data_IF_789222514478
#
_entry.id   IF_789222514478
#
_cell.length_a   1.000
_cell.length_b   1.000
_cell.length_c   1.000
_cell.angle_alpha   90.00
_cell.angle_beta   90.00
_cell.angle_gamma   90.00
#
_symmetry.space_group_name_H-M   'P 1'
#
loop_
_entity.id
_entity.type
_entity.pdbx_description
1 polymer ?
#
# COMPACT_ATOMS: atom_id res chain seq x y z
N UNK A 1 104.37 47.21 26.49
CA UNK A 1 103.74 46.08 25.93
C UNK A 1 104.25 44.82 26.32
N UNK A 2 103.10 43.44 26.20
CA UNK A 2 103.90 42.38 26.23
C UNK A 2 103.02 41.36 25.06
N UNK A 3 103.68 40.47 24.54
CA UNK A 3 103.69 39.48 23.57
C UNK A 3 102.19 38.90 23.92
N UNK A 4 101.11 38.97 23.21
CA UNK A 4 99.59 38.09 23.58
C UNK A 4 99.78 36.83 23.29
N UNK A 5 101.22 36.30 23.08
CA UNK A 5 101.77 35.09 22.52
C UNK A 5 102.35 34.06 24.01
N UNK A 6 103.16 34.70 24.20
CA UNK A 6 103.98 34.23 25.17
C UNK A 6 104.32 34.97 26.42
N UNK A 7 103.72 36.69 26.42
CA UNK A 7 103.37 37.18 27.89
C UNK A 7 105.26 38.36 28.27
N UNK A 8 105.93 37.55 27.01
CA UNK A 8 106.98 38.34 27.66
C UNK A 8 107.23 39.54 26.37
N UNK A 9 107.96 40.59 27.29
CA UNK A 9 107.93 42.33 26.76
C UNK A 9 108.49 42.78 25.67
N UNK A 10 107.68 42.98 24.61
CA UNK A 10 108.22 43.77 23.49
C UNK A 10 108.73 44.98 23.20
N UNK A 11 110.63 44.66 23.16
CA UNK A 11 111.69 45.79 23.32
C UNK A 11 111.51 46.75 21.95
N UNK A 12 112.01 48.33 22.04
CA UNK A 12 111.62 48.46 21.47
C UNK A 12 112.07 48.69 19.46
N UNK A 13 113.37 47.45 19.80
CA UNK A 13 114.46 46.76 18.83
C UNK A 13 113.87 45.50 18.38
N UNK A 14 112.90 44.87 18.81
CA UNK A 14 112.28 43.66 18.23
C UNK A 14 111.27 43.75 17.22
N UNK A 15 111.48 42.98 16.07
CA UNK A 15 110.03 43.11 14.75
C UNK A 15 108.97 42.61 15.74
N UNK A 16 107.95 43.42 15.94
CA UNK A 16 106.76 43.35 16.22
C UNK A 16 105.43 43.53 15.03
N UNK A 17 104.37 42.56 15.44
CA UNK A 17 103.04 42.62 14.36
C UNK A 17 102.08 42.77 15.64
N UNK A 18 101.21 43.64 14.68
CA UNK A 18 99.84 44.03 15.71
C UNK A 18 98.68 42.83 14.62
N UNK A 19 98.03 41.85 15.61
CA UNK A 19 96.72 41.15 15.27
C UNK A 19 95.12 42.34 15.19
N UNK A 20 95.00 42.32 13.51
CA UNK A 20 93.84 43.16 13.75
C UNK A 20 92.33 42.77 14.20
N UNK A 21 91.97 41.85 14.60
CA UNK A 21 90.77 41.47 15.49
C UNK A 21 90.96 42.18 16.98
N UNK A 22 91.86 41.37 17.73
CA UNK A 22 92.47 41.82 19.25
C UNK A 22 93.11 43.27 19.19
N UNK A 23 93.62 43.91 18.43
CA UNK A 23 94.86 44.46 18.56
C UNK A 23 96.23 44.54 19.40
N UNK A 24 96.06 43.02 19.46
CA UNK A 24 97.32 42.46 20.35
C UNK A 24 98.87 42.30 19.61
N UNK A 25 99.37 42.78 20.49
CA UNK A 25 101.02 42.98 20.12
C UNK A 25 102.06 41.80 20.06
N UNK A 26 102.53 41.16 19.12
CA UNK A 26 102.91 40.01 19.15
C UNK A 26 104.45 40.18 18.32
N UNK A 27 105.63 39.33 19.36
CA UNK A 27 107.29 39.17 18.53
C UNK A 27 106.69 38.24 17.26
N UNK A 28 107.46 38.99 16.32
CA UNK A 28 107.79 38.02 15.02
C UNK A 28 108.25 36.50 15.20
N UNK A 29 108.89 36.20 15.96
CA UNK A 29 109.51 34.99 16.70
C UNK A 29 108.12 34.41 16.92
N UNK A 30 107.46 34.71 17.52
CA UNK A 30 105.93 34.26 18.00
C UNK A 30 104.59 34.00 16.65
N UNK A 31 104.81 34.71 15.89
CA UNK A 31 104.42 34.28 15.02
C UNK A 31 105.13 33.36 14.19
N UNK A 32 104.31 32.56 13.12
CA UNK A 32 105.07 31.35 11.73
C UNK A 32 105.46 32.05 10.61
N UNK A 33 105.47 33.56 10.86
CA UNK A 33 106.11 34.39 9.26
C UNK A 33 107.40 34.91 9.75
N UNK A 34 108.00 34.56 8.14
CA UNK A 34 109.21 35.07 8.09
C UNK A 34 109.70 36.63 7.82
N UNK A 35 110.95 36.27 8.36
CA UNK A 35 111.37 37.87 8.65
C UNK A 35 111.17 38.85 7.15
N UNK A 36 111.23 37.91 6.15
CA UNK A 36 111.59 38.63 4.50
C UNK A 36 110.11 38.83 4.31
N UNK A 37 108.75 38.20 5.04
CA UNK A 37 107.12 38.88 4.45
C UNK A 37 106.89 39.97 4.97
N UNK A 38 107.71 40.85 5.98
CA UNK A 38 106.75 42.30 6.60
C UNK A 38 107.98 43.25 5.55
N UNK A 39 108.16 43.19 4.52
CA UNK A 39 108.92 44.48 3.67
C UNK A 39 107.65 45.12 3.15
N UNK A 40 106.26 44.89 3.42
CA UNK A 40 105.65 45.79 3.38
C UNK A 40 104.41 45.65 4.76
N UNK A 41 105.26 46.21 5.92
CA UNK A 41 104.31 46.40 7.26
C UNK A 41 103.07 47.21 7.02
N UNK A 42 102.10 47.72 6.19
CA UNK A 42 101.07 48.42 5.80
C UNK A 42 99.97 47.33 4.95
N UNK A 43 100.40 46.23 4.71
CA UNK A 43 99.14 44.80 4.06
C UNK A 43 98.51 43.99 4.98
N UNK A 44 99.43 43.37 6.24
CA UNK A 44 99.71 41.97 6.47
C UNK A 44 98.16 42.10 7.10
N UNK A 45 97.37 41.28 6.44
CA UNK A 45 95.77 41.11 7.31
C UNK A 45 96.38 39.93 8.84
N UNK A 46 97.23 39.75 9.42
CA UNK A 46 97.43 38.88 10.50
C UNK A 46 96.77 38.85 11.66
N UNK A 47 96.45 37.92 12.40
CA UNK A 47 95.26 37.11 13.54
C UNK A 47 96.54 36.59 14.17
N UNK A 48 96.14 36.47 15.68
CA UNK A 48 96.83 35.71 16.34
C UNK A 48 95.84 34.35 16.36
N UNK A 49 96.88 33.65 17.25
CA UNK A 49 96.29 31.45 17.05
C UNK A 49 95.00 32.32 17.73
N UNK A 50 94.92 32.81 18.69
CA UNK A 50 93.53 32.83 19.54
C UNK A 50 92.30 33.15 18.48
N UNK A 51 92.59 34.43 18.02
CA UNK A 51 91.71 34.65 16.94
C UNK A 51 91.39 34.60 15.95
N UNK A 52 92.55 33.10 14.98
CA UNK A 52 91.92 32.82 14.46
C UNK A 52 91.17 31.73 15.09
N UNK A 53 91.44 30.24 15.82
CA UNK A 53 90.91 29.84 16.40
C UNK A 53 89.55 29.65 17.13
N UNK A 54 88.97 30.78 17.14
CA UNK A 54 87.95 31.34 18.29
C UNK A 54 87.15 31.34 17.09
N UNK A 55 87.52 31.86 15.50
CA UNK A 55 86.61 31.94 14.25
C UNK A 55 86.33 30.44 13.89
N UNK A 56 87.46 29.69 13.68
CA UNK A 56 86.95 28.43 13.04
C UNK A 56 85.71 27.59 13.99
N UNK A 57 85.93 27.90 15.40
CA UNK A 57 85.55 26.80 16.30
C UNK A 57 83.51 27.69 16.35
N UNK A 58 83.35 28.72 15.60
CA UNK A 58 82.09 29.26 16.07
C UNK A 58 81.80 28.88 14.21
N UNK A 59 82.29 28.59 13.12
CA UNK A 59 81.90 28.31 12.07
C UNK A 59 81.85 26.54 12.10
N UNK A 60 82.67 25.91 13.19
CA UNK A 60 81.92 24.48 12.89
C UNK A 60 80.93 24.32 13.78
N UNK A 61 80.43 25.20 15.06
CA UNK A 61 79.05 24.94 15.57
C UNK A 61 77.78 25.72 14.54
N UNK A 62 78.43 26.36 13.86
CA UNK A 62 77.27 26.73 12.80
C UNK A 62 76.80 25.60 12.14
N UNK A 63 77.93 24.85 11.35
CA UNK A 63 77.38 23.45 10.48
C UNK A 63 76.89 22.48 11.31
N UNK A 64 77.40 22.05 12.62
CA UNK A 64 76.54 21.15 13.32
C UNK A 64 75.44 21.64 13.68
N UNK A 65 75.08 22.79 13.65
CA UNK A 65 73.77 23.20 14.11
C UNK A 65 72.57 23.06 12.67
N UNK A 66 73.28 23.74 11.73
CA UNK A 66 72.45 23.43 10.31
C UNK A 66 72.28 21.79 10.28
N UNK A 67 73.66 21.25 10.27
CA UNK A 67 73.28 19.32 10.01
C UNK A 67 72.01 18.92 11.02
N UNK A 68 71.59 19.71 12.20
CA UNK A 68 71.07 19.06 13.20
C UNK A 68 69.75 19.39 12.73
N UNK A 69 69.66 20.44 12.04
CA UNK A 69 68.29 21.12 11.55
C UNK A 69 68.19 20.13 10.55
N UNK A 70 68.35 19.89 9.90
CA UNK A 70 68.72 19.17 8.46
C UNK A 70 68.04 17.81 8.96
N UNK A 71 68.75 17.45 9.80
CA UNK A 71 68.53 15.74 10.08
C UNK A 71 66.55 15.47 10.95
N UNK A 72 66.73 16.82 11.42
CA UNK A 72 65.58 17.09 12.39
C UNK A 72 64.48 17.31 11.05
N UNK A 73 64.20 18.26 10.18
CA UNK A 73 63.38 18.15 8.79
C UNK A 73 63.22 17.23 7.96
N UNK A 74 64.46 16.39 7.65
CA UNK A 74 64.16 14.85 6.81
C UNK A 74 63.68 13.95 7.78
N UNK A 75 63.34 13.92 9.20
CA UNK A 75 63.08 12.66 10.06
C UNK A 75 61.34 13.32 10.00
N UNK A 76 60.75 14.59 10.03
CA UNK A 76 59.84 15.31 9.93
C UNK A 76 58.93 15.06 8.82
N UNK A 77 59.51 15.19 7.35
CA UNK A 77 59.25 15.11 6.38
C UNK A 77 58.78 13.41 6.54
N UNK A 78 60.01 12.95 6.54
CA UNK A 78 59.36 10.85 6.71
C UNK A 78 58.05 10.54 7.35
N UNK A 79 58.01 11.00 8.08
CA UNK A 79 57.01 11.09 9.52
C UNK A 79 55.87 11.58 8.54
N UNK A 80 55.59 12.50 8.02
CA UNK A 80 53.82 12.98 7.76
C UNK A 80 54.09 12.67 6.16
N UNK A 81 55.02 11.66 5.50
CA UNK A 81 54.96 11.15 4.29
C UNK A 81 54.32 9.80 4.77
N UNK A 82 54.85 8.91 5.65
CA UNK A 82 54.31 7.90 5.93
C UNK A 82 52.88 8.33 7.08
N UNK A 83 53.00 8.96 7.34
CA UNK A 83 51.53 9.17 8.17
C UNK A 83 49.73 10.24 6.55
N UNK A 84 50.67 10.38 5.53
CA UNK A 84 49.99 10.57 4.57
C UNK A 84 49.57 9.44 3.89
N UNK A 85 50.39 8.08 3.59
CA UNK A 85 50.44 6.95 3.03
C UNK A 85 49.84 5.89 4.19
N UNK A 86 49.17 5.93 5.27
CA UNK A 86 48.99 5.68 5.81
C UNK A 86 47.24 5.82 6.09
N UNK A 87 47.08 7.16 5.94
CA UNK A 87 45.65 8.03 6.31
C UNK A 87 45.10 8.00 5.03
N UNK A 88 46.13 8.02 3.72
CA UNK A 88 45.00 8.04 2.25
C UNK A 88 44.85 7.13 1.81
N UNK A 89 43.61 6.97 1.77
CA UNK A 89 43.44 5.18 1.13
C UNK A 89 43.39 5.48 -0.18
N UNK A 90 44.36 4.60 -0.79
CA UNK A 90 44.60 4.61 -2.39
C UNK A 90 43.00 4.77 -3.18
N UNK A 91 43.52 5.84 -3.96
CA UNK A 91 42.43 6.21 -4.67
C UNK A 91 41.66 4.99 -5.57
N UNK A 92 42.51 3.91 -5.74
CA UNK A 92 42.42 2.51 -6.12
C UNK A 92 41.19 2.08 -4.92
N UNK A 93 41.53 2.16 -4.07
CA UNK A 93 40.81 1.48 -3.16
C UNK A 93 39.30 2.35 -3.13
N UNK A 94 38.96 3.44 -3.03
CA UNK A 94 37.94 4.44 -3.03
C UNK A 94 37.21 4.05 -4.40
N UNK A 95 37.97 3.63 -5.49
CA UNK A 95 37.52 2.97 -6.91
C UNK A 95 36.42 1.54 -6.31
N UNK A 96 37.60 0.58 -6.13
CA UNK A 96 37.35 -0.64 -5.69
C UNK A 96 35.59 -0.39 -5.09
N UNK A 97 35.67 0.34 -3.82
CA UNK A 97 34.42 0.68 -3.35
C UNK A 97 33.26 1.02 -3.67
N UNK A 98 33.38 1.82 -4.45
CA UNK A 98 32.49 2.22 -5.64
C UNK A 98 32.21 1.48 -6.61
N UNK A 99 32.66 0.96 -7.09
CA UNK A 99 31.97 -0.25 -7.78
C UNK A 99 31.48 -1.47 -7.49
N UNK A 100 31.83 -2.07 -6.37
CA UNK A 100 30.92 -2.71 -4.86
C UNK A 100 29.46 -2.08 -5.12
N UNK A 101 29.69 -0.69 -4.73
CA UNK A 101 28.48 0.08 -4.68
C UNK A 101 27.50 0.25 -6.05
N UNK A 102 28.17 0.22 -6.86
CA UNK A 102 27.40 -0.01 -8.13
C UNK A 102 27.06 -1.16 -8.39
N UNK A 103 27.74 -2.44 -8.41
CA UNK A 103 27.07 -3.89 -8.81
C UNK A 103 25.51 -4.02 -7.64
N UNK A 104 26.23 -3.47 -6.57
CA UNK A 104 24.55 -3.98 -5.81
C UNK A 104 23.82 -2.39 -5.83
N UNK A 105 23.83 -1.40 -6.71
CA UNK A 105 22.82 -0.84 -7.15
C UNK A 105 22.24 -1.56 -8.40
N UNK A 106 23.20 -1.86 -9.24
CA UNK A 106 22.68 -2.80 -10.31
C UNK A 106 21.54 -3.96 -9.98
N UNK A 107 22.12 -4.82 -8.87
CA UNK A 107 21.64 -5.93 -8.74
C UNK A 107 20.01 -5.27 -8.26
N UNK A 108 20.14 -4.61 -7.23
CA UNK A 108 18.68 -3.89 -6.17
C UNK A 108 18.08 -3.54 -8.13
N UNK A 109 18.61 -3.25 -8.59
CA UNK A 109 17.68 -2.30 -9.94
C UNK A 109 16.96 -3.38 -10.81
N UNK A 110 17.69 -4.55 -10.88
CA UNK A 110 17.15 -5.82 -11.41
C UNK A 110 16.17 -6.70 -11.01
N UNK A 111 16.68 -6.72 -9.62
CA UNK A 111 15.20 -7.59 -8.46
C UNK A 111 13.79 -6.21 -8.31
N UNK A 112 13.90 -4.88 -8.25
CA UNK A 112 13.10 -4.08 -8.30
C UNK A 112 12.20 -4.22 -9.73
N UNK A 113 13.08 -4.20 -10.70
CA UNK A 113 12.77 -4.56 -11.87
C UNK A 113 11.88 -5.57 -12.64
N UNK A 114 12.01 -6.55 -11.86
CA UNK A 114 11.46 -8.19 -11.72
C UNK A 114 10.11 -7.96 -10.92
N UNK A 115 10.11 -7.38 -9.83
CA UNK A 115 9.04 -6.89 -9.15
C UNK A 115 8.01 -6.39 -9.88
N UNK A 116 8.21 -5.10 -10.29
CA UNK A 116 7.57 -4.37 -11.08
C UNK A 116 6.81 -5.26 -12.05
N UNK A 117 7.76 -5.75 -12.98
CA UNK A 117 6.96 -6.59 -13.83
C UNK A 117 5.63 -7.64 -13.22
N UNK A 118 6.07 -8.60 -12.29
CA UNK A 118 5.61 -9.35 -11.87
C UNK A 118 4.01 -8.39 -11.40
N UNK A 119 4.34 -7.42 -10.76
CA UNK A 119 2.82 -6.39 -10.29
C UNK A 119 2.13 -6.31 -11.35
N UNK A 120 2.59 -5.37 -12.94
CA UNK A 120 2.22 -5.46 -13.90
C UNK A 120 1.62 -6.58 -14.60
N UNK A 121 2.05 -7.94 -14.51
CA UNK A 121 1.31 -9.29 -14.89
C UNK A 121 -0.30 -9.43 -14.15
N UNK A 122 0.17 -9.13 -12.46
CA UNK A 122 -1.01 -9.71 -11.95
C UNK A 122 -2.14 -8.10 -12.06
N UNK A 123 -1.72 -7.58 -12.48
CA UNK A 123 -2.60 -6.05 -12.68
C UNK A 123 -3.52 -6.66 -14.28
N UNK A 124 -2.75 -6.92 -14.75
CA UNK A 124 -3.31 -7.00 -16.03
C UNK A 124 -4.17 -8.82 -15.99
N UNK A 125 -4.27 -9.21 -15.09
CA UNK A 125 -5.02 -10.80 -14.58
C UNK A 125 -6.35 -9.90 -14.16
N UNK A 126 -6.07 -9.32 -12.97
CA UNK A 126 -7.21 -8.48 -12.13
C UNK A 126 -7.94 -7.70 -12.93
N UNK A 127 -7.39 -7.40 -13.98
CA UNK A 127 -8.26 -6.21 -15.06
C UNK A 127 -8.91 -6.95 -15.69
N UNK A 128 -8.65 -8.45 -16.51
CA UNK A 128 -9.00 -9.36 -17.48
C UNK A 128 -10.28 -10.03 -16.23
N UNK A 129 -10.09 -10.47 -15.24
CA UNK A 129 -11.11 -10.92 -14.12
C UNK A 129 -12.08 -10.11 -13.70
N UNK A 130 -12.10 -9.06 -13.48
CA UNK A 130 -12.60 -7.73 -13.15
C UNK A 130 -13.94 -7.76 -14.67
N UNK A 131 -12.99 -7.73 -15.89
CA UNK A 131 -14.00 -7.27 -17.30
C UNK A 131 -14.66 -8.69 -17.22
N UNK A 132 -14.86 -9.79 -17.18
CA UNK A 132 -14.75 -11.35 -17.06
C UNK A 132 -16.63 -10.93 -15.91
N UNK A 133 -16.13 -10.55 -14.43
CA UNK A 133 -17.09 -10.46 -13.23
C UNK A 133 -18.57 -9.65 -14.13
N UNK A 134 -18.02 -8.62 -14.58
CA UNK A 134 -18.70 -7.24 -15.23
C UNK A 134 -19.78 -8.03 -16.30
N UNK A 135 -19.24 -8.69 -17.27
CA UNK A 135 -20.22 -9.36 -17.65
C UNK A 135 -21.01 -10.66 -17.86
N UNK A 136 -20.29 -11.12 -16.51
CA UNK A 136 -21.44 -12.01 -15.94
C UNK A 136 -22.13 -11.76 -15.37
N UNK A 137 -22.02 -10.46 -14.80
CA UNK A 137 -22.96 -9.99 -13.62
C UNK A 137 -24.13 -9.37 -14.71
N UNK A 138 -23.79 -8.62 -15.56
CA UNK A 138 -24.58 -7.98 -16.94
C UNK A 138 -25.61 -9.52 -17.09
N UNK A 139 -25.04 -10.07 -17.58
CA UNK A 139 -25.98 -11.30 -18.17
C UNK A 139 -26.73 -11.70 -16.81
N UNK A 140 -26.71 -12.07 -15.31
CA UNK A 140 -27.16 -12.60 -14.55
C UNK A 140 -28.57 -11.48 -14.57
N UNK A 141 -28.26 -10.06 -14.91
CA UNK A 141 -29.02 -9.23 -13.96
C UNK A 141 -30.49 -9.05 -15.38
N UNK A 142 -30.03 -9.46 -16.58
CA UNK A 142 -31.16 -9.73 -18.01
C UNK A 142 -31.58 -10.82 -17.65
N UNK A 143 -31.04 -12.22 -17.15
CA UNK A 143 -31.69 -13.51 -17.12
C UNK A 143 -32.96 -13.26 -15.61
N UNK A 144 -32.76 -12.54 -14.30
CA UNK A 144 -32.69 -12.23 -13.52
C UNK A 144 -34.81 -11.02 -13.65
N UNK A 145 -34.34 -10.06 -14.77
CA UNK A 145 -35.29 -9.40 -15.26
C UNK A 145 -36.36 -10.23 -16.45
N UNK A 146 -36.02 -11.09 -17.04
CA UNK A 146 -36.75 -12.07 -17.87
C UNK A 146 -37.84 -12.72 -16.81
N UNK A 147 -36.74 -13.37 -15.83
CA UNK A 147 -37.64 -14.61 -14.58
C UNK A 147 -38.52 -13.60 -14.27
N UNK A 148 -38.81 -12.21 -14.02
CA UNK A 148 -39.30 -11.87 -13.10
C UNK A 148 -40.59 -11.28 -13.93
N UNK A 149 -40.32 -10.97 -15.36
CA UNK A 149 -41.43 -10.85 -16.57
C UNK A 149 -42.39 -12.12 -16.22
N UNK A 150 -41.27 -13.28 -16.55
CA UNK A 150 -42.04 -14.59 -16.58
C UNK A 150 -43.18 -15.01 -15.39
N UNK A 151 -42.65 -14.27 -14.27
CA UNK A 151 -42.96 -14.89 -12.93
C UNK A 151 -44.38 -13.81 -13.38
N UNK A 152 -44.15 -12.68 -13.74
CA UNK A 152 -45.80 -12.06 -13.80
C UNK A 152 -46.75 -11.99 -14.61
N UNK A 153 -46.00 -12.70 -15.66
CA UNK A 153 -47.10 -13.57 -16.80
C UNK A 153 -47.83 -14.29 -16.22
N UNK A 154 -47.12 -15.37 -15.32
CA UNK A 154 -47.43 -16.62 -15.19
C UNK A 154 -48.57 -16.44 -13.62
N UNK A 155 -48.32 -15.57 -12.93
CA UNK A 155 -50.08 -14.95 -12.16
C UNK A 155 -50.44 -14.63 -12.66
N UNK A 156 -50.40 -13.27 -13.48
CA UNK A 156 -51.82 -13.13 -14.37
C UNK A 156 -52.71 -14.20 -14.59
N UNK A 157 -51.89 -14.91 -15.79
CA UNK A 157 -52.52 -16.29 -16.17
C UNK A 157 -53.40 -16.85 -14.92
N UNK A 158 -52.82 -17.32 -14.08
CA UNK A 158 -53.27 -17.84 -12.94
C UNK A 158 -54.33 -17.45 -12.19
N UNK A 159 -54.24 -15.88 -11.85
CA UNK A 159 -55.64 -15.16 -11.55
C UNK A 159 -56.88 -15.60 -12.47
N UNK A 160 -56.60 -14.98 -13.60
CA UNK A 160 -57.29 -15.64 -14.87
C UNK A 160 -57.65 -16.38 -14.67
N UNK A 161 -57.49 -17.55 -14.94
CA UNK A 161 -57.77 -18.84 -14.57
C UNK A 161 -58.55 -19.13 -13.14
N UNK A 162 -58.38 -18.54 -11.83
CA UNK A 162 -58.62 -18.84 -11.29
C UNK A 162 -60.20 -18.35 -10.95
N UNK A 163 -60.19 -16.71 -11.58
CA UNK A 163 -61.61 -16.08 -11.73
C UNK A 163 -62.71 -17.19 -12.47
N UNK A 164 -61.66 -17.84 -13.52
CA UNK A 164 -62.81 -18.18 -14.69
C UNK A 164 -63.46 -19.57 -14.34
N UNK A 165 -62.80 -20.13 -13.19
CA UNK A 165 -62.98 -21.35 -12.62
C UNK A 165 -63.99 -21.03 -11.39
N UNK A 166 -63.85 -19.97 -10.25
CA UNK A 166 -64.78 -19.40 -9.81
C UNK A 166 -65.97 -19.16 -10.38
N UNK A 167 -66.06 -18.70 -11.33
CA UNK A 167 -67.18 -18.07 -12.36
C UNK A 167 -67.95 -19.55 -12.55
N UNK A 168 -66.92 -19.95 -13.38
CA UNK A 168 -68.02 -21.76 -13.78
C UNK A 168 -68.64 -22.22 -12.28
N UNK A 169 -67.60 -22.31 -11.34
CA UNK A 169 -68.28 -22.99 -10.69
C UNK A 169 -69.78 -22.31 -10.05
N UNK A 170 -70.00 -20.91 -9.94
CA UNK A 170 -71.42 -20.19 -9.63
C UNK A 170 -72.55 -20.31 -10.72
N UNK A 171 -71.95 -20.39 -12.29
CA UNK A 171 -72.88 -20.93 -13.24
C UNK A 171 -73.91 -21.84 -12.43
N UNK A 172 -73.36 -23.12 -12.13
CA UNK A 172 -73.95 -24.37 -11.50
C UNK A 172 -74.53 -24.24 -10.09
N UNK A 173 -74.81 -22.86 -9.27
CA UNK A 173 -75.06 -23.08 -7.79
C UNK A 173 -76.66 -22.15 -8.27
N UNK A 174 -76.96 -22.40 -7.14
CA UNK A 174 -78.63 -21.78 -6.84
C UNK A 174 -78.18 -21.18 -4.97
N UNK A 175 -79.00 -20.66 -4.37
CA UNK A 175 -78.80 -19.86 -3.20
C UNK A 175 -80.55 -20.19 -2.74
N UNK A 176 -80.64 -20.92 -1.55
CA UNK A 176 -82.14 -21.46 -1.01
C UNK A 176 -82.00 -20.84 0.06
N UNK A 177 -82.80 -20.47 0.55
CA UNK A 177 -83.13 -19.60 1.65
C UNK A 177 -84.52 -20.22 2.54
N UNK A 178 -84.65 -19.86 3.60
CA UNK A 178 -85.99 -20.06 4.33
C UNK A 178 -85.93 -21.65 4.62
N UNK A 179 -85.38 -22.39 4.64
CA UNK A 179 -84.98 -23.62 4.80
C UNK A 179 -84.03 -23.84 5.97
N UNK A 180 -84.20 -25.04 7.10
CA UNK A 180 -83.69 -24.93 8.04
C UNK A 180 -82.47 -26.19 8.31
N UNK A 181 -82.80 -27.18 7.27
CA UNK A 181 -81.75 -28.40 7.60
C UNK A 181 -81.86 -28.74 6.30
N UNK A 182 -81.08 -29.54 5.63
CA UNK A 182 -80.36 -30.39 4.27
C UNK A 182 -81.54 -31.33 3.66
N UNK A 183 -82.55 -31.83 4.71
CA UNK A 183 -83.19 -32.76 4.51
C UNK A 183 -84.67 -31.69 3.33
N UNK A 184 -85.08 -30.78 4.10
CA UNK A 184 -85.67 -29.95 3.71
C UNK A 184 -85.38 -29.50 1.99
N UNK A 185 -84.37 -29.31 1.64
CA UNK A 185 -83.47 -28.71 0.59
C UNK A 185 -84.03 -30.08 -0.20
N UNK A 186 -83.88 -31.57 -0.24
CA UNK A 186 -83.91 -32.15 -1.08
C UNK A 186 -85.68 -32.17 -1.21
N UNK A 187 -86.31 -32.14 -0.08
CA UNK A 187 -87.91 -31.82 -0.23
C UNK A 187 -87.86 -30.58 -1.56
N UNK A 188 -87.26 -29.58 -0.96
CA UNK A 188 -87.82 -28.56 -1.87
C UNK A 188 -87.40 -29.12 -3.67
N UNK A 189 -86.15 -29.57 -3.71
CA UNK A 189 -85.76 -30.12 -5.16
C UNK A 189 -86.23 -30.93 -5.87
N UNK A 190 -86.89 -32.30 -5.11
CA UNK A 190 -87.59 -33.22 -5.31
C UNK A 190 -89.16 -32.60 -5.59
N UNK A 191 -90.09 -31.49 -5.16
CA UNK A 191 -90.87 -30.91 -5.34
C UNK A 191 -90.37 -30.41 -6.73
N UNK A 192 -89.51 -29.78 -6.90
CA UNK A 192 -89.12 -28.59 -8.52
C UNK A 192 -88.85 -30.15 -9.28
N UNK A 193 -89.17 -31.25 -9.25
CA UNK A 193 -89.18 -32.29 -9.90
C UNK A 193 -87.08 -32.24 -10.75
N UNK A 194 -86.35 -31.91 -9.63
CA UNK A 194 -84.71 -32.15 -10.22
C UNK A 194 -84.44 -33.24 -9.12
N UNK A 195 -84.49 -34.42 -10.14
CA UNK A 195 -83.77 -35.59 -9.43
C UNK A 195 -82.34 -35.77 -10.23
N UNK A 196 -81.05 -35.06 -9.16
CA UNK A 196 -79.78 -35.30 -9.53
C UNK A 196 -78.71 -35.53 -8.32
N UNK A 197 -78.62 -36.80 -9.06
CA UNK A 197 -77.32 -37.17 -8.01
C UNK A 197 -76.04 -36.51 -7.46
N UNK A 198 -75.71 -35.73 -8.22
CA UNK A 198 -74.66 -35.46 -8.10
C UNK A 198 -74.77 -33.66 -7.26
N UNK A 199 -75.82 -33.45 -6.48
CA UNK A 199 -76.10 -32.13 -6.01
C UNK A 199 -74.46 -32.25 -4.41
N UNK A 200 -74.27 -31.23 -4.50
CA UNK A 200 -73.43 -30.65 -3.20
C UNK A 200 -74.13 -29.36 -2.67
N UNK A 201 -74.47 -29.72 -1.25
CA UNK A 201 -75.17 -28.65 -0.52
C UNK A 201 -74.37 -27.71 0.59
N UNK A 202 -73.83 -26.96 0.69
CA UNK A 202 -73.50 -25.92 1.72
C UNK A 202 -73.92 -25.07 2.04
N UNK A 203 -74.05 -24.87 3.54
CA UNK A 203 -74.63 -23.88 4.71
C UNK A 203 -73.80 -22.38 4.42
N UNK A 204 -74.59 -21.01 4.17
CA UNK A 204 -74.15 -20.25 3.88
C UNK A 204 -73.35 -19.54 5.50
N UNK A 205 -72.23 -19.19 6.09
CA UNK A 205 -72.18 -18.85 7.54
C UNK A 205 -72.46 -17.28 6.97
N UNK A 206 -73.86 -17.44 7.79
CA UNK A 206 -74.33 -15.64 7.74
C UNK A 206 -75.27 -15.25 9.57
N UNK A 207 -75.52 -13.99 9.95
CA UNK A 207 -75.76 -14.19 11.05
C UNK A 207 -77.67 -13.80 10.95
N UNK A 208 -77.95 -14.31 9.91
CA UNK A 208 -79.54 -14.51 9.83
C UNK A 208 -79.59 -15.78 10.44
N UNK A 209 -81.10 -15.49 11.18
CA UNK A 209 -81.50 -16.46 11.96
C UNK A 209 -81.98 -17.56 11.24
N UNK A 210 -82.17 -17.72 10.20
CA UNK A 210 -81.92 -18.92 9.32
C UNK A 210 -80.83 -18.77 8.22
N UNK A 211 -79.69 -19.59 8.07
CA UNK A 211 -79.16 -19.51 7.20
C UNK A 211 -79.67 -20.14 6.10
N UNK A 212 -79.25 -19.62 4.71
CA UNK A 212 -79.37 -19.77 3.44
C UNK A 212 -78.05 -20.85 3.23
N UNK A 213 -78.42 -21.98 2.44
CA UNK A 213 -77.99 -22.78 1.39
C UNK A 213 -77.21 -22.68 -0.07
N UNK A 214 -76.19 -22.89 -0.03
CA UNK A 214 -75.95 -23.13 -1.80
C UNK A 214 -76.15 -24.44 -1.84
N UNK A 215 -76.96 -24.77 -3.02
CA UNK A 215 -76.74 -25.67 -3.83
C UNK A 215 -76.15 -25.48 -5.17
N UNK A 216 -75.07 -26.37 -5.38
CA UNK A 216 -74.33 -26.88 -6.37
C UNK A 216 -74.73 -27.88 -7.10
N UNK A 217 -75.08 -27.66 -8.90
CA UNK A 217 -75.96 -28.80 -9.22
C UNK A 217 -74.50 -29.69 -10.28
N UNK A 218 -74.42 -31.35 -10.97
CA UNK A 218 -73.72 -31.26 -11.53
C UNK A 218 -73.80 -30.68 -13.18
N UNK A 219 -74.89 -30.36 -13.67
CA UNK A 219 -74.74 -29.44 -14.81
C UNK A 219 -75.67 -28.25 -14.88
N UNK A 220 -75.64 -27.22 -15.47
CA UNK A 220 -76.01 -26.05 -15.65
C UNK A 220 -77.49 -25.75 -15.81
N UNK A 221 -77.79 -27.19 -17.11
CA UNK A 221 -78.88 -27.37 -17.58
C UNK A 221 -79.97 -27.77 -16.26
N UNK A 222 -79.34 -28.69 -15.30
CA UNK A 222 -80.11 -29.15 -13.90
C UNK A 222 -80.61 -27.78 -13.45
N UNK A 223 -80.01 -26.64 -13.24
CA UNK A 223 -79.80 -25.30 -12.26
C UNK A 223 -81.14 -24.73 -12.93
N UNK A 224 -80.94 -24.53 -14.56
CA UNK A 224 -81.92 -23.94 -15.18
C UNK A 224 -83.18 -24.45 -15.46
N UNK A 225 -83.66 -25.83 -15.50
CA UNK A 225 -84.50 -25.88 -15.00
C UNK A 225 -85.08 -26.22 -13.38
N UNK A 226 -84.48 -26.32 -12.82
CA UNK A 226 -84.90 -25.73 -11.11
C UNK A 226 -85.18 -24.18 -11.09
N UNK A 227 -84.39 -23.25 -11.86
CA UNK A 227 -85.19 -22.09 -11.66
C UNK A 227 -86.25 -21.63 -12.62
N UNK A 228 -86.71 -22.79 -13.77
CA UNK A 228 -87.60 -22.28 -14.53
C UNK A 228 -88.92 -23.21 -14.07
N UNK A 229 -88.55 -24.56 -13.20
CA UNK A 229 -89.54 -25.35 -12.56
C UNK A 229 -90.13 -23.98 -11.01
N UNK A 230 -89.21 -23.73 -10.72
CA UNK A 230 -89.54 -22.44 -9.14
C UNK A 230 -90.52 -21.56 -10.22
N UNK A 231 -89.65 -20.76 -11.56
CA UNK A 231 -90.62 -19.74 -11.82
C UNK A 231 -92.67 -19.87 -12.20
N UNK A 232 -92.61 -21.40 -12.87
CA UNK A 232 -93.88 -21.96 -13.17
C UNK A 232 -94.74 -22.31 -11.84
N UNK A 233 -94.28 -22.49 -10.90
CA UNK A 233 -94.68 -22.88 -10.00
C UNK A 233 -95.07 -21.94 -8.43
N UNK A 234 -94.30 -20.58 -8.58
CA UNK A 234 -94.60 -19.40 -8.39
C UNK A 234 -94.18 -19.58 -7.00
N UNK A 235 -94.63 -18.79 -5.65
CA UNK A 235 -94.29 -18.64 -4.44
C UNK A 235 -93.88 -20.40 -3.77
N UNK A 236 -92.96 -20.47 -3.43
CA UNK A 236 -92.67 -21.55 -2.74
C UNK A 236 -92.90 -21.49 -1.10
N UNK A 237 -93.66 -22.20 -0.46
CA UNK A 237 -94.40 -21.83 0.82
C UNK A 237 -94.06 -23.20 1.18
N UNK A 238 -94.07 -23.76 2.74
CA UNK A 238 -93.94 -24.39 3.52
C UNK A 238 -95.23 -25.63 3.39
N UNK A 239 -95.98 -25.17 3.35
CA UNK A 239 -97.54 -25.74 2.58
C UNK A 239 -97.65 -26.62 1.27
N UNK A 240 -96.87 -26.00 0.65
CA UNK A 240 -96.54 -26.44 -0.97
C UNK A 240 -95.50 -27.11 -1.21
N UNK A 241 -94.69 -27.02 -0.27
CA UNK A 241 -93.16 -28.00 -0.39
C UNK A 241 -92.97 -28.88 0.80
N UNK A 242 -94.55 -29.18 1.59
CA UNK A 242 -94.48 -30.40 2.81
C UNK A 242 -93.55 -30.16 3.76
N UNK A 243 -92.66 -29.04 3.95
CA UNK A 243 -92.26 -28.30 5.63
C UNK A 243 -92.66 -27.79 6.52
N UNK A 244 -92.67 -28.57 7.68
CA UNK A 244 -92.87 -28.77 8.99
C UNK A 244 -93.85 -27.31 9.64
N UNK A 245 -93.31 -26.50 9.51
CA UNK A 245 -93.40 -24.68 10.04
C UNK A 245 -93.73 -24.03 8.45
N UNK A 246 -94.98 -23.34 8.64
CA UNK A 246 -95.50 -22.08 7.76
C UNK A 246 -94.16 -20.94 7.57
N UNK A 247 -93.89 -21.48 6.56
CA UNK A 247 -92.41 -20.39 5.92
C UNK A 247 -92.51 -20.16 4.31
N UNK A 248 -92.11 -18.78 3.90
CA UNK A 248 -91.56 -18.33 2.85
C UNK A 248 -90.17 -19.35 2.34
N UNK A 249 -89.95 -20.09 1.58
CA UNK A 249 -88.65 -20.44 0.76
C UNK A 249 -88.57 -19.88 -0.26
N UNK A 250 -86.96 -19.39 -0.62
CA UNK A 250 -87.07 -18.45 -2.11
C UNK A 250 -85.44 -19.09 -2.39
N UNK A 251 -85.87 -19.03 -3.90
CA UNK A 251 -84.33 -19.43 -4.66
C UNK A 251 -84.03 -18.37 -5.92
#
# INVERSE_FOLDING_TARGET
MHCVVCDKTIGKSGYKIQCRKCDGWTHLNCTNIAKDDIHDKKKIDWHCKQCRDSSTSALEEELEEEASLREKLDRCIKRRQSQIYEHSPSTQDMFKKLLKKIEGLEEAMSFNNEMVEGMRSSLDELRKENKSIKTKYEKLKIEVQELRQEVTVLKEKNAATDIEADLNSRKRNIIISGVIDKNEIVKVLENLGINDAGIKVKQIPTNKPIKPFVVTFSSEETKRNALQNRKSRGNLNSANMNLGEQRETYI
#
